data_IF_885287643644
#
_entry.id   IF_885287643644
#
_cell.length_a   1.000
_cell.length_b   1.000
_cell.length_c   1.000
_cell.angle_alpha   90.00
_cell.angle_beta   90.00
_cell.angle_gamma   90.00
#
_symmetry.space_group_name_H-M   'P 1'
#
loop_
_entity.id
_entity.type
_entity.pdbx_description
1 polymer ?
#
# COMPACT_ATOMS: atom_id res chain seq x y z
N UNK A 1 -37.69 3.48 32.71
CA UNK A 1 -37.63 2.41 31.88
C UNK A 1 -36.38 2.02 32.10
N UNK A 2 -35.80 0.80 32.91
CA UNK A 2 -34.42 0.51 33.51
C UNK A 2 -34.39 -0.41 31.79
N UNK A 3 -33.11 0.22 31.17
CA UNK A 3 -32.45 -0.38 29.64
C UNK A 3 -31.49 -1.24 30.07
N UNK A 4 -32.36 -2.53 29.69
CA UNK A 4 -31.39 -3.78 29.50
C UNK A 4 -30.45 -3.35 29.08
N UNK A 5 -29.24 -3.45 29.23
CA UNK A 5 -27.91 -3.72 28.62
C UNK A 5 -27.84 -5.08 28.62
N UNK A 6 -27.08 -5.31 27.40
CA UNK A 6 -26.92 -6.71 26.75
C UNK A 6 -25.64 -7.12 27.56
N UNK A 7 -26.50 -8.81 27.79
CA UNK A 7 -25.66 -9.52 29.25
C UNK A 7 -24.65 -10.04 28.70
N UNK A 8 -23.89 -9.47 27.67
CA UNK A 8 -22.87 -9.50 26.84
C UNK A 8 -21.53 -8.72 27.63
N UNK A 9 -22.02 -7.41 27.24
CA UNK A 9 -21.46 -6.35 27.93
C UNK A 9 -21.43 -6.56 29.28
N UNK A 10 -21.84 -6.72 30.32
CA UNK A 10 -21.85 -7.29 31.55
C UNK A 10 -20.66 -8.18 31.75
N UNK A 11 -21.04 -9.36 30.98
CA UNK A 11 -20.29 -10.61 31.10
C UNK A 11 -18.57 -9.96 31.13
N UNK A 12 -18.32 -8.87 30.16
CA UNK A 12 -16.76 -8.59 30.25
C UNK A 12 -16.47 -7.92 30.79
N UNK A 13 -17.40 -6.99 31.80
CA UNK A 13 -16.71 -6.57 32.24
C UNK A 13 -16.16 -7.08 33.97
N UNK A 14 -17.42 -8.35 33.96
CA UNK A 14 -16.92 -9.08 35.06
C UNK A 14 -15.55 -10.02 34.92
N UNK A 15 -15.60 -10.65 33.75
CA UNK A 15 -14.25 -11.67 33.46
C UNK A 15 -12.78 -10.49 33.39
N UNK A 16 -12.42 -9.01 33.30
CA UNK A 16 -11.37 -8.76 33.59
C UNK A 16 -11.52 -7.69 35.05
N UNK A 17 -12.67 -8.28 36.02
CA UNK A 17 -11.91 -8.17 37.16
C UNK A 17 -11.86 -9.49 38.24
N UNK A 18 -11.64 -10.42 37.27
CA UNK A 18 -11.12 -11.63 37.97
C UNK A 18 -9.93 -12.61 36.85
N UNK A 19 -9.14 -11.48 37.40
CA UNK A 19 -7.71 -12.18 36.93
C UNK A 19 -6.56 -14.02 36.66
N UNK A 20 -8.00 -15.01 37.62
CA UNK A 20 -7.31 -15.95 37.71
C UNK A 20 -8.00 -17.18 37.22
N UNK A 21 -8.47 -17.28 35.59
CA UNK A 21 -8.93 -18.53 34.93
C UNK A 21 -8.41 -18.31 33.68
N UNK A 22 -7.22 -18.57 33.51
CA UNK A 22 -6.26 -18.04 32.62
C UNK A 22 -6.44 -18.89 31.48
N UNK A 23 -6.21 -20.50 31.87
CA UNK A 23 -6.41 -21.34 30.57
C UNK A 23 -6.90 -22.07 30.28
N UNK A 24 -8.55 -22.15 30.39
CA UNK A 24 -9.80 -22.96 29.69
C UNK A 24 -10.71 -21.73 28.96
N UNK A 25 -10.48 -20.68 29.58
CA UNK A 25 -11.43 -19.03 29.03
C UNK A 25 -11.09 -18.66 28.23
N UNK A 26 -9.90 -18.64 27.93
CA UNK A 26 -9.05 -17.97 26.80
C UNK A 26 -9.61 -18.64 24.99
N UNK A 27 -10.12 -19.54 24.45
CA UNK A 27 -10.22 -20.20 23.88
C UNK A 27 -11.92 -19.92 23.30
N UNK A 28 -12.94 -19.26 24.67
CA UNK A 28 -14.60 -19.06 24.19
C UNK A 28 -14.03 -17.40 24.01
N UNK A 29 -13.04 -16.90 24.85
CA UNK A 29 -13.05 -14.98 24.82
C UNK A 29 -12.48 -14.78 23.11
N UNK A 30 -11.61 -15.65 22.94
CA UNK A 30 -11.47 -15.18 21.41
C UNK A 30 -12.29 -15.82 20.62
N UNK A 31 -13.00 -16.57 20.64
CA UNK A 31 -13.91 -16.96 19.82
C UNK A 31 -15.31 -15.91 19.84
N UNK A 32 -14.96 -15.77 20.63
CA UNK A 32 -16.44 -14.30 20.77
C UNK A 32 -16.38 -13.45 20.55
N UNK A 33 -14.54 -12.66 19.94
CA UNK A 33 -14.31 -11.44 20.03
C UNK A 33 -13.79 -11.43 18.47
N UNK A 34 -13.61 -12.92 17.90
CA UNK A 34 -13.55 -13.18 16.30
C UNK A 34 -14.35 -12.69 15.81
N UNK A 35 -15.89 -13.31 16.55
CA UNK A 35 -17.56 -12.89 16.12
C UNK A 35 -17.80 -11.89 16.09
N UNK A 36 -17.43 -10.94 17.41
CA UNK A 36 -17.89 -9.83 17.42
C UNK A 36 -17.02 -9.01 15.74
N UNK A 37 -15.76 -9.15 15.70
CA UNK A 37 -15.04 -8.04 14.50
C UNK A 37 -15.69 -8.34 13.56
N UNK A 38 -16.06 -9.91 12.89
CA UNK A 38 -16.72 -10.00 11.94
C UNK A 38 -18.23 -9.45 11.97
N UNK A 39 -18.92 -9.55 12.85
CA UNK A 39 -20.39 -8.71 12.75
C UNK A 39 -19.88 -6.77 12.72
N UNK A 40 -19.49 -6.56 13.68
CA UNK A 40 -18.95 -5.03 13.10
C UNK A 40 -17.93 -4.62 11.48
N UNK A 41 -17.40 -5.63 11.32
CA UNK A 41 -16.68 -5.44 9.80
C UNK A 41 -18.30 -5.29 8.98
N UNK A 42 -19.58 -6.79 9.09
CA UNK A 42 -20.26 -6.02 8.40
C UNK A 42 -21.30 -5.08 8.20
N UNK A 43 -21.23 -4.53 9.30
CA UNK A 43 -21.79 -3.53 9.68
C UNK A 43 -21.09 -2.16 9.15
N UNK A 44 -22.02 -0.67 9.47
CA UNK A 44 -21.28 0.66 8.89
C UNK A 44 -19.65 1.23 9.23
N UNK A 45 -18.91 1.50 8.12
CA UNK A 45 -18.05 1.68 8.47
C UNK A 45 -17.68 2.70 9.85
N UNK A 46 -18.45 3.71 10.26
CA UNK A 46 -18.32 4.47 11.39
C UNK A 46 -18.67 3.15 12.47
N UNK A 47 -19.49 2.95 12.72
CA UNK A 47 -19.65 1.83 13.85
C UNK A 47 -18.60 0.90 14.25
N UNK A 48 -17.68 0.64 13.16
CA UNK A 48 -16.38 -0.37 12.91
C UNK A 48 -15.19 0.37 13.57
N UNK A 49 -15.13 1.26 13.30
CA UNK A 49 -14.38 2.53 13.80
C UNK A 49 -14.64 3.15 15.13
N UNK A 50 -15.82 3.53 16.21
CA UNK A 50 -16.02 3.36 16.94
C UNK A 50 -15.56 2.54 17.86
N UNK A 51 -16.11 1.01 17.42
CA UNK A 51 -15.88 -0.32 18.25
C UNK A 51 -14.88 -0.41 18.48
N UNK A 52 -13.83 -0.48 16.97
CA UNK A 52 -12.54 -0.44 17.34
C UNK A 52 -12.11 0.12 18.16
N UNK A 53 -12.11 1.50 17.85
CA UNK A 53 -11.38 2.26 18.77
C UNK A 53 -11.78 1.75 20.85
N UNK A 54 -12.92 2.05 20.41
CA UNK A 54 -12.97 1.52 21.92
C UNK A 54 -12.38 0.02 22.61
N UNK A 55 -12.35 -0.77 21.76
CA UNK A 55 -11.55 -2.33 21.59
C UNK A 55 -9.74 -2.04 22.11
N UNK A 56 -9.73 -1.10 21.26
CA UNK A 56 -8.33 -0.52 21.50
C UNK A 56 -7.26 -0.76 22.38
N UNK A 57 -8.50 0.21 23.42
CA UNK A 57 -8.25 0.80 24.94
C UNK A 57 -8.63 -0.24 25.95
N UNK A 58 -9.59 -1.49 25.23
CA UNK A 58 -9.77 -2.12 26.63
C UNK A 58 -8.92 -3.40 26.63
N UNK A 59 -7.95 -3.85 25.32
CA UNK A 59 -7.33 -4.83 24.97
C UNK A 59 -6.28 -4.64 25.33
N UNK A 60 -5.56 -5.28 26.05
CA UNK A 60 -3.80 -5.28 26.13
C UNK A 60 -3.56 -5.71 24.46
N UNK A 61 -1.94 -5.14 23.80
CA UNK A 61 -1.61 -5.36 22.59
C UNK A 61 -1.23 -6.40 22.03
N UNK A 62 -0.85 -8.00 23.33
CA UNK A 62 -1.21 -9.10 22.71
C UNK A 62 -2.22 -9.94 22.34
N UNK A 63 -3.40 -9.20 23.30
CA UNK A 63 -4.56 -9.28 22.85
C UNK A 63 -5.08 -9.32 21.28
N UNK A 64 -4.67 -7.81 21.03
CA UNK A 64 -5.06 -7.33 20.02
C UNK A 64 -4.64 -8.01 18.71
N UNK A 65 -3.22 -8.11 18.46
CA UNK A 65 -2.50 -9.04 17.99
C UNK A 65 -2.95 -10.06 17.62
N UNK A 66 -3.53 -11.06 18.39
CA UNK A 66 -3.79 -12.72 18.94
C UNK A 66 -5.19 -12.67 17.74
N UNK A 67 -5.86 -11.59 18.05
CA UNK A 67 -7.04 -11.41 17.57
C UNK A 67 -6.78 -11.21 16.20
N UNK A 68 -5.97 -10.28 15.47
CA UNK A 68 -6.04 -10.02 14.23
C UNK A 68 -5.33 -11.30 13.58
N UNK A 69 -4.52 -11.90 14.36
CA UNK A 69 -4.32 -13.36 13.80
C UNK A 69 -4.60 -14.34 13.25
N UNK A 70 -5.63 -14.39 14.28
CA UNK A 70 -6.90 -15.32 14.56
C UNK A 70 -8.01 -15.31 13.45
N UNK A 71 -8.18 -14.03 13.09
CA UNK A 71 -9.64 -13.85 12.14
C UNK A 71 -9.63 -14.25 10.89
N UNK A 72 -10.76 -15.18 11.11
CA UNK A 72 -11.01 -16.42 10.15
C UNK A 72 -12.05 -15.20 8.58
N UNK A 73 -10.64 -15.06 7.83
CA UNK A 73 -10.78 -13.55 6.88
C UNK A 73 -11.34 -14.60 5.65
N UNK A 74 -11.20 -15.59 5.46
CA UNK A 74 -12.43 -16.32 4.76
C UNK A 74 -13.77 -16.43 4.80
N UNK A 75 -14.24 -16.33 6.06
CA UNK A 75 -15.17 -16.11 6.30
C UNK A 75 -15.54 -14.84 5.94
N UNK A 76 -15.12 -13.78 6.71
CA UNK A 76 -15.21 -11.98 6.57
C UNK A 76 -15.35 -11.78 5.08
N UNK A 77 -14.79 -12.49 4.45
CA UNK A 77 -14.59 -12.44 2.65
C UNK A 77 -16.17 -12.99 1.90
N UNK A 78 -16.57 -14.24 2.53
CA UNK A 78 -17.83 -14.91 1.81
C UNK A 78 -19.11 -14.04 1.86
N UNK A 79 -18.95 -12.60 2.47
CA UNK A 79 -20.45 -11.93 2.56
C UNK A 79 -20.46 -11.09 1.30
N UNK A 80 -19.70 -11.07 0.08
CA UNK A 80 -19.67 -10.49 -0.93
C UNK A 80 -19.41 -9.46 -1.16
N UNK A 81 -17.99 -9.04 -0.07
CA UNK A 81 -17.70 -8.00 -0.19
C UNK A 81 -16.45 -8.00 -1.36
N UNK A 82 -16.41 -6.63 -1.69
CA UNK A 82 -15.00 -6.57 -2.34
C UNK A 82 -13.64 -6.16 -1.57
N UNK A 83 -12.23 -6.65 -2.15
CA UNK A 83 -10.99 -6.99 -1.23
C UNK A 83 -10.79 -5.47 -0.86
N UNK A 84 -10.83 -4.59 -1.86
CA UNK A 84 -10.61 -3.30 -1.65
C UNK A 84 -11.64 -2.41 -0.59
N UNK A 85 -13.12 -2.44 -0.45
CA UNK A 85 -13.32 -2.01 0.55
C UNK A 85 -13.24 -2.69 1.56
N UNK A 86 -12.87 -3.70 2.25
CA UNK A 86 -12.23 -4.54 3.42
C UNK A 86 -10.94 -3.94 3.78
N UNK A 87 -10.12 -3.73 3.02
CA UNK A 87 -8.94 -3.12 3.13
C UNK A 87 -9.29 -0.98 3.36
N UNK A 88 -9.90 -0.42 2.78
CA UNK A 88 -10.32 0.69 3.33
C UNK A 88 -11.29 0.76 4.29
N UNK A 89 -12.24 -0.17 5.06
CA UNK A 89 -12.63 0.21 6.19
C UNK A 89 -11.40 -0.51 7.47
N UNK A 90 -10.67 -1.79 6.80
CA UNK A 90 -9.56 -1.48 7.88
C UNK A 90 -8.43 -0.58 8.12
N UNK A 91 -8.53 0.38 7.26
CA UNK A 91 -7.39 1.42 7.35
C UNK A 91 -6.80 2.11 8.37
N UNK A 92 -5.99 2.16 8.88
CA UNK A 92 -5.27 2.23 10.00
C UNK A 92 -5.36 3.36 11.20
N UNK A 93 -6.53 3.30 12.06
CA UNK A 93 -6.63 4.93 12.57
C UNK A 93 -6.95 4.62 14.23
N UNK A 94 -6.62 3.03 14.72
CA UNK A 94 -5.63 2.83 15.97
C UNK A 94 -5.39 1.70 15.71
N UNK A 95 -4.88 1.66 17.28
CA UNK A 95 -3.90 -0.12 16.99
C UNK A 95 -4.42 -1.29 16.77
N UNK A 96 -5.96 -1.60 16.73
CA UNK A 96 -6.52 -2.78 16.75
C UNK A 96 -6.46 -2.87 15.07
N UNK A 97 -7.03 -1.68 14.67
CA UNK A 97 -7.35 -1.63 13.33
C UNK A 97 -6.31 -2.14 12.51
N UNK A 98 -4.89 -1.47 12.68
CA UNK A 98 -3.53 -1.61 12.47
C UNK A 98 -3.19 -2.69 12.89
N UNK A 99 -3.22 -4.06 13.53
CA UNK A 99 -3.68 -5.23 13.72
C UNK A 99 -4.25 -5.71 12.65
N UNK A 100 -5.35 -5.62 12.80
CA UNK A 100 -6.32 -6.27 12.01
C UNK A 100 -5.98 -6.20 10.09
N UNK A 101 -5.73 -4.64 10.16
CA UNK A 101 -5.25 -4.60 8.72
C UNK A 101 -3.63 -5.54 8.38
N UNK A 102 -2.70 -5.72 9.14
CA UNK A 102 -1.53 -6.31 8.85
C UNK A 102 -2.53 -7.71 8.82
N UNK A 103 -2.72 -8.38 9.46
CA UNK A 103 -3.32 -9.55 9.23
C UNK A 103 -4.01 -9.63 8.07
N UNK A 104 -4.86 -8.78 7.92
CA UNK A 104 -5.54 -9.08 6.28
C UNK A 104 -4.45 -9.06 5.06
N UNK A 105 -3.71 -8.39 5.07
CA UNK A 105 -2.61 -8.71 4.24
C UNK A 105 -1.77 -10.15 4.51
N UNK A 106 -1.25 -10.92 5.33
CA UNK A 106 -0.99 -11.85 5.71
C UNK A 106 -1.72 -12.58 5.02
N UNK A 107 -2.95 -12.63 5.15
CA UNK A 107 -3.95 -13.46 4.53
C UNK A 107 -4.04 -13.65 3.08
N UNK A 108 -3.99 -11.73 2.63
CA UNK A 108 -4.06 -11.96 1.48
C UNK A 108 -3.33 -12.57 0.60
N UNK A 109 -1.79 -12.24 0.88
CA UNK A 109 -0.36 -12.83 0.87
C UNK A 109 -0.47 -13.85 0.79
N UNK A 110 -0.75 -14.84 1.66
CA UNK A 110 -0.90 -16.32 2.09
C UNK A 110 -1.73 -17.37 1.22
N UNK A 111 -2.96 -16.40 0.53
CA UNK A 111 -3.99 -16.95 0.23
C UNK A 111 -3.72 -17.00 -1.52
N UNK A 112 -2.91 -15.96 -2.10
CA UNK A 112 -2.57 -15.77 -3.45
C UNK A 112 -3.41 -14.82 -3.79
N UNK A 113 -4.32 -13.55 -3.39
CA UNK A 113 -5.58 -12.71 -3.41
C UNK A 113 -4.93 -11.33 -3.20
N UNK A 114 -3.50 -11.23 -3.41
CA UNK A 114 -3.06 -9.87 -3.61
C UNK A 114 -2.68 -9.42 -4.59
N UNK A 115 -3.80 -8.65 -5.64
CA UNK A 115 -3.17 -8.18 -6.97
C UNK A 115 -2.26 -7.20 -6.83
N UNK A 116 -2.18 -6.46 -7.66
CA UNK A 116 -1.06 -5.45 -7.76
C UNK A 116 -2.01 -3.96 -7.59
N UNK A 117 -3.10 -3.52 -7.52
CA UNK A 117 -3.87 -2.54 -6.78
C UNK A 117 -3.76 -2.66 -5.52
N UNK A 118 -4.24 -3.85 -4.55
CA UNK A 118 -4.68 -3.87 -3.25
C UNK A 118 -2.74 -4.07 -2.81
N UNK A 119 -1.85 -4.44 -3.57
CA UNK A 119 -0.47 -4.20 -2.82
C UNK A 119 -0.05 -2.79 -3.12
N UNK A 120 -0.55 -2.04 -4.07
CA UNK A 120 0.04 -0.86 -4.17
C UNK A 120 -1.11 0.07 -3.12
N UNK A 121 -2.04 0.08 -2.62
CA UNK A 121 -2.91 0.43 -1.66
C UNK A 121 -1.93 0.16 -0.60
N UNK A 122 -1.51 -0.94 -0.36
CA UNK A 122 -1.00 -1.43 1.34
C UNK A 122 0.38 -0.73 1.26
N UNK A 123 0.62 -0.63 0.41
CA UNK A 123 2.29 0.23 -0.38
C UNK A 123 2.35 1.36 -0.08
N UNK A 124 0.94 2.12 0.09
CA UNK A 124 0.83 3.46 -0.03
C UNK A 124 0.71 4.12 1.79
N UNK A 125 -0.37 3.08 2.15
CA UNK A 125 -0.37 2.88 3.46
C UNK A 125 0.59 2.69 4.40
N UNK A 126 1.46 1.87 4.43
CA UNK A 126 2.43 1.70 4.59
C UNK A 126 3.64 3.20 4.72
N UNK A 127 3.55 3.69 3.48
CA UNK A 127 4.39 4.71 3.28
C UNK A 127 4.38 5.89 4.35
N UNK A 128 2.37 6.36 4.62
CA UNK A 128 2.18 7.44 5.06
C UNK A 128 2.57 7.04 6.82
N UNK A 129 2.33 5.22 6.85
CA UNK A 129 2.83 5.34 8.46
C UNK A 129 4.23 5.39 8.63
N UNK A 130 5.21 5.39 8.06
CA UNK A 130 6.10 5.28 7.67
C UNK A 130 6.84 6.95 7.98
N UNK A 131 5.93 8.04 7.08
CA UNK A 131 5.87 8.97 6.77
C UNK A 131 5.70 10.03 8.48
N UNK A 132 4.56 9.41 8.94
CA UNK A 132 3.77 9.93 10.31
C UNK A 132 5.01 9.01 11.57
N UNK A 133 5.65 8.61 11.72
CA UNK A 133 6.71 7.88 12.33
C UNK A 133 7.49 9.34 12.88
N UNK A 134 7.90 10.48 12.21
CA UNK A 134 8.79 11.67 12.39
C UNK A 134 8.10 12.13 14.08
N UNK A 135 7.02 12.41 14.04
CA UNK A 135 6.50 12.68 15.68
C UNK A 135 6.62 11.21 16.45
N UNK A 136 6.16 9.64 16.40
CA UNK A 136 6.39 8.80 17.31
C UNK A 136 6.58 7.48 16.80
N UNK A 137 7.69 7.45 16.80
CA UNK A 137 8.45 6.20 16.25
C UNK A 137 8.04 4.72 16.83
N UNK A 138 7.04 4.76 18.25
CA UNK A 138 6.82 3.75 18.93
C UNK A 138 5.70 2.64 18.29
N UNK A 139 5.10 3.20 16.96
CA UNK A 139 4.00 2.64 16.05
C UNK A 139 5.07 1.99 14.48
N UNK A 140 6.37 2.09 14.63
CA UNK A 140 6.99 1.03 13.55
C UNK A 140 7.21 -0.62 14.29
N UNK A 141 6.26 -0.99 13.95
CA UNK A 141 7.01 -2.80 14.83
C UNK A 141 7.51 -3.30 13.47
N UNK A 142 8.43 -4.31 13.85
CA UNK A 142 9.05 -5.36 13.43
C UNK A 142 8.36 -5.94 12.26
N UNK A 143 6.67 -6.02 12.30
CA UNK A 143 5.96 -6.05 11.72
C UNK A 143 5.86 -5.70 10.40
N UNK A 144 5.56 -4.79 10.67
CA UNK A 144 5.31 -3.59 9.61
C UNK A 144 6.79 -3.17 8.91
N UNK A 145 7.97 -3.57 9.26
CA UNK A 145 9.10 -3.72 8.85
C UNK A 145 8.96 -4.62 7.47
N UNK A 146 8.88 -5.88 8.14
CA UNK A 146 8.52 -7.22 7.69
C UNK A 146 7.76 -7.35 6.50
N UNK A 147 6.34 -6.30 6.87
CA UNK A 147 5.52 -6.00 6.12
C UNK A 147 6.15 -5.63 4.67
N UNK A 148 7.05 -4.33 5.15
CA UNK A 148 7.38 -2.95 4.12
C UNK A 148 8.66 -3.93 3.26
N UNK A 149 9.13 -4.72 3.50
CA UNK A 149 10.39 -6.02 3.47
C UNK A 149 9.77 -6.99 2.10
N UNK A 150 8.76 -7.07 2.65
CA UNK A 150 7.73 -8.15 1.71
C UNK A 150 7.23 -7.80 0.62
N UNK A 151 7.17 -6.42 0.44
CA UNK A 151 6.70 -5.78 -1.16
C UNK A 151 7.74 -6.22 -2.18
N UNK A 152 7.11 -6.26 -3.45
CA UNK A 152 8.14 -5.82 -4.90
C UNK A 152 9.05 -4.87 -4.27
N UNK A 153 10.32 -5.70 -5.34
CA UNK A 153 11.67 -4.26 -5.33
C UNK A 153 10.84 -3.11 -5.82
N UNK A 154 10.04 -3.15 -7.35
CA UNK A 154 9.97 -1.99 -8.23
C UNK A 154 9.09 -0.70 -6.43
N UNK A 155 8.01 -1.63 -6.47
CA UNK A 155 7.30 -0.72 -5.25
C UNK A 155 7.76 -0.24 -3.83
N UNK A 156 8.44 -1.10 -3.51
CA UNK A 156 9.94 -0.49 -2.60
C UNK A 156 10.59 0.76 -3.46
N UNK A 157 11.08 0.87 -4.50
CA UNK A 157 11.74 1.45 -4.96
C UNK A 157 10.67 3.16 -4.91
N UNK A 158 9.70 2.80 -5.52
CA UNK A 158 8.62 4.08 -5.80
C UNK A 158 8.17 4.46 -4.36
N UNK A 159 7.92 3.99 -3.82
CA UNK A 159 7.42 4.38 -2.27
C UNK A 159 9.09 5.12 -1.29
N UNK A 160 9.80 4.45 -1.72
CA UNK A 160 11.26 4.85 -0.80
C UNK A 160 11.75 6.01 -1.25
N UNK A 161 12.23 6.11 -2.29
CA UNK A 161 12.36 7.24 -3.64
C UNK A 161 11.76 8.58 -3.80
N UNK A 162 12.43 9.83 -3.30
CA UNK A 162 11.28 10.92 -3.98
C UNK A 162 11.45 11.31 -4.93
N UNK A 163 12.80 11.00 -5.63
CA UNK A 163 13.13 11.12 -7.35
C UNK A 163 13.64 9.71 -7.92
N UNK A 164 12.75 9.33 -9.44
CA UNK A 164 13.18 8.55 -10.07
C UNK A 164 14.06 8.25 -10.95
N UNK A 165 14.80 7.95 -11.71
CA UNK A 165 15.23 7.51 -13.24
C UNK A 165 14.68 6.48 -13.67
N UNK A 166 14.50 7.29 -15.33
CA UNK A 166 14.21 6.21 -15.77
C UNK A 166 15.02 5.89 -17.04
N UNK A 167 15.56 4.13 -16.54
CA UNK A 167 16.76 3.72 -17.97
C UNK A 167 16.05 2.42 -18.82
N UNK A 168 16.44 2.89 -19.66
CA UNK A 168 15.97 2.08 -21.28
C UNK A 168 16.39 0.43 -20.69
N UNK A 169 15.91 -0.63 -20.61
CA UNK A 169 16.62 -1.84 -20.33
C UNK A 169 17.45 -2.41 -20.96
N UNK A 170 17.36 -1.65 -22.54
CA UNK A 170 18.61 -2.41 -23.26
C UNK A 170 19.69 -1.37 -23.45
N UNK A 171 19.56 -0.12 -24.16
CA UNK A 171 20.10 0.95 -24.52
C UNK A 171 20.93 1.17 -23.30
N UNK A 172 20.45 1.27 -21.93
CA UNK A 172 20.78 1.78 -20.70
C UNK A 172 20.92 3.68 -20.51
N UNK A 173 19.81 4.07 -21.92
CA UNK A 173 19.27 5.36 -21.65
C UNK A 173 18.18 6.16 -20.63
N UNK A 174 18.69 7.09 -20.33
CA UNK A 174 17.77 7.65 -19.19
C UNK A 174 17.12 8.51 -20.40
N UNK A 175 15.91 8.79 -19.82
CA UNK A 175 14.31 9.28 -19.98
C UNK A 175 14.75 10.48 -19.67
N UNK A 176 14.67 11.97 -20.42
CA UNK A 176 14.49 13.01 -19.87
C UNK A 176 13.13 13.84 -20.51
N UNK A 177 12.90 15.35 -20.19
CA UNK A 177 11.30 15.72 -20.92
C UNK A 177 11.02 15.74 -22.67
N UNK A 178 10.21 15.52 -22.78
CA UNK A 178 9.95 14.93 -24.12
C UNK A 178 10.27 13.87 -24.35
N UNK A 179 10.87 13.69 -25.29
CA UNK A 179 10.87 12.29 -26.06
C UNK A 179 12.66 12.34 -26.11
N UNK A 180 12.74 12.94 -25.50
CA UNK A 180 15.08 13.14 -25.07
C UNK A 180 15.24 12.41 -24.14
N UNK A 181 16.23 11.80 -24.67
CA UNK A 181 17.25 10.66 -23.88
C UNK A 181 18.60 10.99 -23.76
N UNK A 182 19.31 10.92 -22.37
CA UNK A 182 20.84 10.98 -22.05
C UNK A 182 21.38 9.68 -21.95
N UNK A 183 22.96 9.53 -22.19
CA UNK A 183 23.88 8.82 -22.40
C UNK A 183 23.98 9.22 -20.02
N UNK A 184 23.55 8.27 -19.20
CA UNK A 184 23.60 8.31 -17.87
C UNK A 184 23.03 9.71 -17.42
N UNK A 185 22.37 9.37 -16.15
CA UNK A 185 22.00 10.29 -15.54
C UNK A 185 22.65 11.25 -15.15
N UNK A 186 22.79 12.41 -15.29
CA UNK A 186 24.06 13.25 -15.23
C UNK A 186 23.55 14.61 -15.17
N UNK A 187 22.34 15.06 -15.38
CA UNK A 187 21.88 15.39 -14.92
C UNK A 187 20.27 15.77 -13.76
N UNK A 188 19.68 16.86 -13.44
CA UNK A 188 18.56 17.05 -12.74
C UNK A 188 17.44 16.47 -13.68
N UNK A 189 17.72 16.73 -14.77
CA UNK A 189 16.40 16.71 -15.77
C UNK A 189 15.87 14.99 -16.05
N UNK A 190 16.97 14.46 -15.89
CA UNK A 190 17.29 12.55 -15.57
C UNK A 190 15.91 12.06 -14.34
N UNK A 191 16.01 13.23 -13.35
CA UNK A 191 14.80 12.85 -12.52
C UNK A 191 13.23 12.97 -12.41
N UNK A 192 12.70 12.38 -11.87
CA UNK A 192 11.33 12.56 -12.06
C UNK A 192 10.66 11.88 -10.60
N UNK A 193 9.76 12.61 -10.57
CA UNK A 193 8.71 12.98 -9.19
C UNK A 193 7.53 11.59 -9.15
N UNK A 194 7.50 10.85 -8.27
CA UNK A 194 6.26 10.10 -8.84
C UNK A 194 5.32 10.92 -8.02
N UNK A 195 4.29 11.32 -9.08
CA UNK A 195 3.04 11.88 -8.61
C UNK A 195 1.79 11.08 -7.84
N UNK A 196 1.30 11.39 -6.76
CA UNK A 196 0.18 10.65 -6.46
C UNK A 196 -0.76 11.33 -7.20
N UNK A 197 -1.65 10.50 -7.91
CA UNK A 197 -2.94 11.06 -8.23
C UNK A 197 -4.37 10.58 -7.51
N UNK A 198 -4.22 11.63 -6.93
CA UNK A 198 -4.88 11.65 -5.27
C UNK A 198 -6.60 11.64 -5.88
N UNK A 199 -6.67 11.47 -6.61
CA UNK A 199 -8.16 10.75 -7.38
C UNK A 199 -8.47 10.15 -8.66
N UNK A 200 -7.71 9.51 -9.05
CA UNK A 200 -7.66 8.55 -9.95
C UNK A 200 -7.52 6.96 -9.36
N UNK A 201 -9.06 6.49 -8.77
CA UNK A 201 -9.35 5.13 -8.78
C UNK A 201 -8.74 4.38 -9.10
N UNK A 202 -7.60 3.76 -9.36
CA UNK A 202 -7.14 2.73 -10.26
C UNK A 202 -5.49 3.03 -9.87
N UNK A 203 -4.74 1.44 -10.55
CA UNK A 203 -3.86 1.01 -10.15
C UNK A 203 -2.41 2.09 -11.51
N UNK A 204 -2.87 2.87 -12.00
CA UNK A 204 -1.58 4.01 -12.28
C UNK A 204 -1.13 5.00 -11.25
N UNK A 205 0.46 4.83 -11.68
CA UNK A 205 0.98 6.20 -11.36
C UNK A 205 1.25 6.77 -12.27
N UNK A 206 1.41 8.61 -11.80
CA UNK A 206 2.22 9.40 -12.73
C UNK A 206 3.22 10.26 -12.32
N UNK A 207 4.24 9.82 -13.69
CA UNK A 207 5.96 10.70 -13.12
C UNK A 207 5.79 12.06 -13.91
N UNK A 208 6.36 12.57 -12.88
CA UNK A 208 6.68 14.11 -13.53
C UNK A 208 7.81 14.10 -13.73
N UNK A 209 8.51 14.99 -14.62
CA UNK A 209 9.69 15.62 -14.76
C UNK A 209 10.01 16.56 -14.01
N UNK A 210 11.33 16.74 -13.18
CA UNK A 210 11.49 17.85 -12.53
C UNK A 210 12.12 19.11 -13.58
N UNK A 211 12.77 18.92 -14.70
CA UNK A 211 13.43 19.82 -15.06
C UNK A 211 12.10 20.59 -16.59
N UNK A 212 11.25 19.55 -16.99
CA UNK A 212 9.99 19.60 -17.59
C UNK A 212 9.09 19.30 -16.92
N UNK A 213 7.80 20.11 -16.46
CA UNK A 213 6.92 19.74 -15.63
C UNK A 213 5.53 19.82 -16.39
N UNK A 214 5.66 19.99 -18.07
CA UNK A 214 4.67 19.32 -18.89
C UNK A 214 5.04 18.08 -19.48
N UNK A 215 6.22 17.32 -19.24
CA UNK A 215 6.42 16.03 -19.12
C UNK A 215 6.14 15.27 -18.34
N UNK A 216 4.82 14.40 -18.50
CA UNK A 216 4.66 13.32 -18.00
C UNK A 216 4.68 11.95 -18.17
N UNK A 217 4.31 10.78 -17.78
CA UNK A 217 4.76 9.14 -18.25
C UNK A 217 3.48 8.80 -16.96
N UNK A 218 3.08 7.67 -17.37
CA UNK A 218 2.07 6.78 -16.31
C UNK A 218 2.65 5.29 -16.29
N UNK A 219 2.89 4.99 -15.09
CA UNK A 219 3.10 3.47 -14.93
C UNK A 219 1.81 2.68 -14.15
N UNK A 220 1.86 1.67 -14.77
CA UNK A 220 0.50 0.70 -14.68
C UNK A 220 1.32 -0.16 -13.34
N UNK A 221 0.74 -0.05 -12.26
CA UNK A 221 1.01 -1.00 -10.82
C UNK A 221 -0.01 -2.41 -10.78
N UNK A 222 -0.53 -2.49 -11.66
CA UNK A 222 -0.86 -4.27 -12.18
C UNK A 222 0.10 -4.97 -11.95
N UNK A 223 1.01 -5.11 -12.84
CA UNK A 223 2.43 -5.68 -13.18
C UNK A 223 3.49 -5.17 -11.89
N UNK A 224 3.00 -5.53 -10.96
CA UNK A 224 3.97 -4.96 -9.46
C UNK A 224 5.28 -5.76 -9.56
N UNK A 225 5.14 -6.70 -9.89
CA UNK A 225 6.46 -7.80 -9.83
C UNK A 225 7.34 -7.63 -10.86
N UNK A 226 7.14 -6.95 -11.67
CA UNK A 226 8.10 -6.36 -12.86
C UNK A 226 9.40 -5.89 -12.48
N UNK A 227 10.28 -6.42 -13.12
CA UNK A 227 11.59 -5.73 -13.20
C UNK A 227 11.50 -4.51 -14.17
N UNK A 228 10.92 -4.40 -15.13
CA UNK A 228 10.50 -3.49 -16.42
C UNK A 228 9.15 -2.70 -15.97
N UNK A 229 9.12 -1.97 -16.32
CA UNK A 229 7.81 -0.86 -16.48
C UNK A 229 7.42 -0.14 -17.98
N UNK A 230 6.43 -0.13 -18.50
CA UNK A 230 5.64 0.74 -19.85
C UNK A 230 5.52 2.00 -19.33
N UNK A 231 5.95 2.49 -20.00
CA UNK A 231 6.13 4.22 -19.81
C UNK A 231 4.68 4.84 -20.41
N UNK A 232 3.44 5.15 -20.21
CA UNK A 232 2.33 5.47 -20.65
C UNK A 232 2.07 6.92 -21.03
N UNK A 233 1.77 7.36 -22.18
CA UNK A 233 1.49 8.89 -21.90
C UNK A 233 0.13 9.26 -21.44
N UNK A 234 -0.78 8.63 -21.32
CA UNK A 234 -1.91 8.94 -20.20
C UNK A 234 -1.73 7.36 -19.73
N UNK A 235 -3.02 7.49 -18.39
CA UNK A 235 -3.19 6.04 -17.91
C UNK A 235 -4.21 5.56 -18.20
N UNK A 236 -3.44 4.26 -19.51
CA UNK A 236 -4.80 3.66 -20.46
C UNK A 236 -3.53 2.86 -20.76
N UNK A 237 -4.19 1.22 -20.35
CA UNK A 237 -3.51 0.47 -21.67
C UNK A 237 -3.23 0.28 -23.15
N UNK A 238 -4.09 0.87 -23.51
CA UNK A 238 -3.80 1.41 -24.85
C UNK A 238 -3.20 2.73 -25.21
N UNK A 239 -2.62 3.47 -24.40
CA UNK A 239 -1.84 4.36 -24.46
C UNK A 239 -0.67 4.29 -25.14
N UNK A 240 -0.43 5.30 -26.05
CA UNK A 240 0.95 5.39 -26.74
C UNK A 240 2.05 5.75 -25.62
N UNK A 241 3.19 4.45 -25.65
CA UNK A 241 4.38 4.12 -25.06
C UNK A 241 5.68 4.68 -25.40
N UNK A 242 6.29 5.20 -24.39
CA UNK A 242 7.69 5.81 -24.67
C UNK A 242 8.36 4.65 -24.41
N UNK A 243 9.32 4.66 -26.26
CA UNK A 243 10.05 3.36 -26.64
C UNK A 243 11.58 4.53 -27.59
N UNK A 244 12.34 3.40 -27.15
CA UNK A 244 13.52 3.39 -27.71
C UNK A 244 14.28 2.74 -28.70
N UNK A 245 14.85 2.87 -30.11
CA UNK A 245 14.94 2.44 -30.98
C UNK A 245 16.72 3.81 -31.58
N UNK A 246 17.51 2.47 -32.09
CA UNK A 246 18.81 3.20 -31.73
C UNK A 246 19.07 4.74 -31.71
N UNK A 247 18.97 4.85 -29.98
CA UNK A 247 19.39 6.13 -29.68
C UNK A 247 18.18 7.14 -29.46
N UNK A 248 17.16 7.08 -30.63
CA UNK A 248 16.12 7.58 -30.68
C UNK A 248 14.66 7.70 -29.45
N UNK A 249 14.27 8.31 -28.83
CA UNK A 249 13.12 7.74 -28.68
C UNK A 249 11.73 8.59 -29.03
N UNK A 250 10.84 7.40 -29.15
CA UNK A 250 9.50 7.69 -29.81
C UNK A 250 8.31 7.66 -29.01
N UNK A 251 7.46 7.67 -29.60
CA UNK A 251 5.37 7.18 -29.01
C UNK A 251 5.68 5.42 -29.78
N UNK A 252 5.67 4.51 -29.35
CA UNK A 252 4.73 3.25 -29.98
C UNK A 252 3.61 3.50 -29.62
N UNK A 253 2.78 2.49 -30.44
CA UNK A 253 1.77 1.80 -30.36
C UNK A 253 1.53 0.78 -30.03
N UNK A 254 0.36 -0.44 -29.93
CA UNK A 254 0.16 -1.59 -29.51
C UNK A 254 1.35 -2.87 -29.75
N UNK A 255 1.53 -2.25 -31.52
CA UNK A 255 2.13 -3.22 -32.70
C UNK A 255 3.86 -2.84 -32.81
N UNK A 256 4.37 -2.06 -31.68
CA UNK A 256 5.77 -2.04 -31.35
C UNK A 256 6.43 -2.89 -30.40
N UNK A 257 7.57 -3.30 -30.51
CA UNK A 257 8.19 -4.59 -30.03
C UNK A 257 8.28 -3.99 -28.63
N UNK A 258 7.77 -4.49 -27.59
CA UNK A 258 8.01 -4.52 -26.20
C UNK A 258 9.31 -4.53 -25.79
N UNK A 259 10.08 -4.76 -26.02
CA UNK A 259 11.22 -4.93 -25.86
C UNK A 259 12.09 -3.32 -26.05
N UNK A 260 11.23 -2.81 -27.08
CA UNK A 260 12.04 -1.24 -27.17
C UNK A 260 11.46 -0.05 -26.27
N UNK A 261 10.38 -0.68 -25.24
CA UNK A 261 9.51 0.15 -24.26
C UNK A 261 9.68 -0.41 -22.98
N UNK A 262 10.23 -1.07 -22.49
CA UNK A 262 10.80 -1.39 -21.26
C UNK A 262 11.59 -0.52 -20.73
N UNK A 263 11.53 -0.53 -19.51
CA UNK A 263 11.96 0.93 -18.37
C UNK A 263 11.96 0.70 -16.99
N UNK A 264 13.34 0.35 -16.73
CA UNK A 264 14.06 0.54 -15.18
C UNK A 264 13.48 1.08 -14.66
N UNK A 265 13.03 1.34 -13.66
CA UNK A 265 12.84 2.28 -12.06
C UNK A 265 14.20 2.32 -11.20
N UNK A 266 14.92 3.35 -11.36
CA UNK A 266 16.12 3.55 -10.42
C UNK A 266 15.74 4.59 -9.47
N UNK A 267 16.78 4.41 -8.22
CA UNK A 267 16.66 5.50 -7.44
C UNK A 267 17.71 6.47 -7.74
N UNK A 268 16.99 8.00 -7.81
CA UNK A 268 18.00 8.77 -8.40
C UNK A 268 18.67 10.07 -7.23
N UNK A 269 17.41 9.59 -5.96
CA UNK A 269 18.27 10.78 -4.85
C UNK A 269 19.80 11.09 -4.45
N UNK A 270 20.33 10.52 -5.02
CA UNK A 270 21.99 11.14 -4.83
C UNK A 270 22.35 11.99 -6.46
N UNK A 271 21.52 12.06 -6.97
CA UNK A 271 22.19 13.15 -8.26
C UNK A 271 22.26 14.43 -7.47
N UNK A 272 23.04 15.38 -7.31
CA UNK A 272 23.07 16.56 -7.17
C UNK A 272 22.23 17.28 -7.69
N UNK A 273 21.03 17.34 -6.64
CA UNK A 273 20.44 18.72 -7.23
C UNK A 273 21.11 20.08 -7.17
N UNK A 274 20.94 20.54 -8.61
CA UNK A 274 21.00 21.75 -8.87
C UNK A 274 19.96 22.55 -8.01
N UNK A 275 20.22 23.14 -7.05
CA UNK A 275 19.56 24.52 -6.63
C UNK A 275 19.26 25.56 -7.66
N UNK A 276 18.01 25.58 -8.59
CA UNK A 276 17.99 26.61 -9.38
C UNK A 276 17.49 27.75 -7.91
N UNK A 277 18.39 28.16 -7.65
CA UNK A 277 18.59 29.77 -6.87
C UNK A 277 17.08 30.38 -6.92
N UNK A 278 16.46 30.41 -6.26
CA UNK A 278 15.30 31.57 -6.07
C UNK A 278 15.49 32.41 -6.57
#
# INVERSE_FOLDING_TARGET
MVGHLPPIEVLMGIVLLFGSAKATFNWDLYGTLTGLVLRHLNGSISDFDWWTLRMSHALEPEQQQRLAWNMPWTQALRQGRSLLELQEQLRPSNPLKLQLWMGFYWHLRRSSRLDGRLTFDFARTLRRLQLQQQPQPELWSPQLQNMWQSLPRSMRLILHSRWLCLQHEREMLYAVGGLRLELGANSNCSMWQVQELSEQRGHWLGLLNVCDKNSRWFISMQEHDATTHLLHSVPSHTARKLCVLEGLGYLGDAVSPLSDCHWKLNDCRHLPQILFGS
#
